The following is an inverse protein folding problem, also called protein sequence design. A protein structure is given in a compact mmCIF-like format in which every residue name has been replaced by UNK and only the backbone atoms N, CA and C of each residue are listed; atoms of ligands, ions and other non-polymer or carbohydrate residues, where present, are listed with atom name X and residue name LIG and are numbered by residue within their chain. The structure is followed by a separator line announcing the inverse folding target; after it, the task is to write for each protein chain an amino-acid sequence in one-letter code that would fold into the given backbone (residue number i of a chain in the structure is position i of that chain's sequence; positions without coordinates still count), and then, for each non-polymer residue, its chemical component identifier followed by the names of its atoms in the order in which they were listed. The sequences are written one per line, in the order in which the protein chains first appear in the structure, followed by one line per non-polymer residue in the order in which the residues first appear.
data_IF_287868563969
#
_entry.id   IF_287868563969
#
_cell.length_a   1.000
_cell.length_b   1.000
_cell.length_c   1.000
_cell.angle_alpha   90.00
_cell.angle_beta   90.00
_cell.angle_gamma   90.00
#
_symmetry.space_group_name_H-M   'P 1'
#
loop_
_entity.id
_entity.type
_entity.pdbx_description
1 polymer ?
#
# COMPACT_ATOMS: atom_id res chain seq x y z
N UNK A 1 -15.38 7.91 -7.91
CA UNK A 1 -16.17 8.47 -7.33
C UNK A 1 -17.41 7.66 -8.43
N UNK A 2 -18.54 7.25 -8.01
CA UNK A 2 -19.00 6.97 -8.52
C UNK A 2 -20.74 6.58 -7.71
N UNK A 3 -21.45 7.21 -8.54
CA UNK A 3 -23.00 7.52 -7.75
C UNK A 3 -24.04 7.49 -9.34
N UNK A 4 -25.06 7.33 -8.96
CA UNK A 4 -26.25 7.91 -9.53
C UNK A 4 -26.71 9.34 -9.18
N UNK A 5 -26.70 9.55 -10.42
CA UNK A 5 -27.52 11.21 -10.30
C UNK A 5 -28.42 11.61 -11.29
N UNK A 6 -29.50 12.10 -10.53
CA UNK A 6 -30.78 12.23 -11.39
C UNK A 6 -31.51 14.02 -10.57
N UNK A 7 -32.05 14.17 -11.33
CA UNK A 7 -32.56 15.89 -11.30
C UNK A 7 -34.12 15.64 -11.49
N UNK A 8 -34.39 15.91 -10.16
CA UNK A 8 -36.27 16.37 -9.71
C UNK A 8 -37.10 17.94 -9.50
N UNK A 9 -37.92 17.75 -10.01
CA UNK A 9 -38.59 19.48 -9.89
C UNK A 9 -39.75 18.85 -8.47
N UNK A 10 -39.39 19.64 -7.11
CA UNK A 10 -40.15 19.52 -6.23
C UNK A 10 -41.46 20.39 -6.84
N UNK A 11 -42.73 20.13 -5.91
CA UNK A 11 -43.80 20.45 -5.67
C UNK A 11 -44.25 22.31 -6.34
N UNK A 12 -42.69 22.63 -6.05
CA UNK A 12 -43.17 24.33 -6.22
C UNK A 12 -41.99 24.93 -7.45
N UNK A 13 -41.72 23.87 -8.71
CA UNK A 13 -40.86 24.25 -9.57
C UNK A 13 -39.38 24.32 -9.18
N UNK A 14 -39.22 24.14 -7.99
CA UNK A 14 -37.11 23.88 -7.40
C UNK A 14 -36.67 22.88 -7.76
N UNK A 15 -35.94 22.66 -8.63
CA UNK A 15 -34.68 21.49 -9.04
C UNK A 15 -34.05 21.27 -7.18
N UNK A 16 -34.56 19.59 -7.48
CA UNK A 16 -33.83 18.97 -6.01
C UNK A 16 -33.07 17.79 -7.19
N UNK A 17 -31.31 18.01 -6.81
CA UNK A 17 -30.27 16.90 -7.04
C UNK A 17 -30.67 15.71 -5.83
N UNK A 18 -31.05 14.77 -6.40
CA UNK A 18 -30.71 13.49 -5.87
C UNK A 18 -29.65 12.69 -6.58
N UNK A 19 -29.02 12.03 -5.51
CA UNK A 19 -27.96 11.17 -5.85
C UNK A 19 -27.82 9.55 -4.75
N UNK A 20 -27.61 8.96 -5.33
CA UNK A 20 -28.40 7.57 -5.03
C UNK A 20 -27.03 6.51 -5.06
N UNK A 21 -26.90 6.18 -3.94
CA UNK A 21 -25.19 5.28 -4.07
C UNK A 21 -25.77 4.38 -3.02
N UNK A 22 -25.08 3.26 -3.18
CA UNK A 22 -24.61 2.51 -1.93
C UNK A 22 -23.68 2.90 -0.90
N UNK A 23 -23.68 2.04 0.49
CA UNK A 23 -22.80 2.30 1.62
C UNK A 23 -21.60 2.18 0.97
N UNK A 24 -21.07 0.85 0.49
CA UNK A 24 -19.76 1.07 -0.15
C UNK A 24 -19.14 1.68 -1.18
N UNK A 25 -20.21 2.68 -1.87
CA UNK A 25 -19.79 4.34 -3.11
C UNK A 25 -19.56 5.21 -2.05
N UNK A 26 -20.54 5.30 -0.87
CA UNK A 26 -20.40 6.25 0.08
C UNK A 26 -19.03 6.52 0.88
N UNK A 27 -18.76 5.22 1.17
CA UNK A 27 -16.89 5.19 1.75
C UNK A 27 -15.83 5.21 0.96
N UNK A 28 -16.26 5.02 -0.55
CA UNK A 28 -15.09 5.60 -1.33
C UNK A 28 -15.15 6.96 -1.63
N UNK A 29 -16.39 7.36 -1.96
CA UNK A 29 -16.29 8.88 -1.89
C UNK A 29 -15.96 9.86 -0.78
N UNK A 30 -16.18 9.49 0.70
CA UNK A 30 -15.85 9.87 1.83
C UNK A 30 -14.25 10.16 2.23
N UNK A 31 -13.62 8.77 1.69
CA UNK A 31 -12.50 8.25 2.44
C UNK A 31 -11.33 8.01 1.66
N UNK A 32 -11.64 8.17 0.11
CA UNK A 32 -10.98 7.87 -0.82
C UNK A 32 -10.04 6.52 -0.88
N UNK A 33 -9.35 6.62 -1.81
CA UNK A 33 -8.39 5.19 -1.98
C UNK A 33 -8.24 4.52 -0.98
N UNK A 34 -7.98 5.14 0.57
CA UNK A 34 -8.04 4.21 1.84
C UNK A 34 -9.18 3.18 2.23
N UNK A 35 -10.71 3.63 2.05
CA UNK A 35 -11.93 2.42 1.98
C UNK A 35 -11.73 1.39 1.27
N UNK A 36 -10.91 1.66 0.09
CA UNK A 36 -11.60 0.59 -0.82
C UNK A 36 -10.00 -0.76 -0.53
N UNK A 37 -9.21 -0.36 0.83
CA UNK A 37 -8.46 -1.70 1.01
C UNK A 37 -8.80 -2.99 1.84
N UNK A 38 -9.93 -2.33 2.62
CA UNK A 38 -10.44 -3.07 3.73
C UNK A 38 -11.76 -3.98 3.33
N UNK A 39 -11.98 -3.70 2.15
CA UNK A 39 -13.16 -4.42 2.03
C UNK A 39 -12.84 -5.39 1.10
N UNK A 40 -11.83 -5.45 0.09
CA UNK A 40 -11.41 -6.31 -1.07
C UNK A 40 -10.74 -7.50 0.07
N UNK A 41 -10.50 -7.69 0.86
CA UNK A 41 -9.61 -9.06 2.14
C UNK A 41 -10.39 -9.63 2.85
N UNK A 42 -11.92 -9.66 2.58
CA UNK A 42 -12.65 -10.77 2.98
C UNK A 42 -12.53 -12.27 2.77
N UNK A 43 -11.69 -12.48 1.76
CA UNK A 43 -11.48 -14.00 1.50
C UNK A 43 -9.80 -14.23 1.30
N UNK A 44 -8.85 -13.52 1.65
CA UNK A 44 -7.62 -14.28 1.37
C UNK A 44 -6.92 -13.96 2.88
N UNK A 45 -5.88 -14.47 3.51
CA UNK A 45 -5.50 -14.44 5.16
C UNK A 45 -4.82 -13.35 4.98
N UNK A 46 -4.78 -12.83 6.05
CA UNK A 46 -4.45 -10.86 6.10
C UNK A 46 -2.87 -11.01 6.16
N UNK A 47 -2.62 -10.41 4.95
CA UNK A 47 -0.92 -10.24 5.04
C UNK A 47 -0.19 -9.06 5.85
N UNK A 48 0.66 -9.63 7.05
CA UNK A 48 1.21 -9.12 8.22
C UNK A 48 1.64 -7.77 8.45
N UNK A 49 2.10 -7.31 6.77
CA UNK A 49 2.58 -5.70 6.84
C UNK A 49 1.48 -4.85 6.80
N UNK A 50 0.22 -5.43 5.95
CA UNK A 50 -0.50 -4.59 5.92
C UNK A 50 -1.74 -4.38 7.26
N UNK A 51 -1.40 -5.24 8.33
CA UNK A 51 -1.86 -4.59 9.20
C UNK A 51 -0.90 -3.98 10.45
N UNK A 52 -0.11 -4.10 10.20
CA UNK A 52 1.15 -3.31 10.93
C UNK A 52 1.37 -1.81 9.72
N UNK A 53 0.80 -1.67 9.07
CA UNK A 53 0.33 -0.09 8.29
C UNK A 53 -1.07 -0.14 9.04
N UNK A 54 -1.88 -0.63 9.17
CA UNK A 54 -2.95 -0.07 9.82
C UNK A 54 -2.97 0.98 11.64
N UNK A 55 -1.97 -0.16 12.61
CA UNK A 55 -1.78 0.14 13.56
C UNK A 55 -1.14 1.80 13.35
N UNK A 56 -0.12 1.75 12.48
CA UNK A 56 0.64 2.87 12.49
C UNK A 56 -0.36 4.15 12.14
N UNK A 57 -1.23 3.94 11.30
CA UNK A 57 -1.63 5.52 11.07
C UNK A 57 -3.09 5.79 12.39
N UNK A 58 -3.05 4.63 12.80
CA UNK A 58 -3.89 4.99 13.70
C UNK A 58 -3.04 5.48 14.75
N UNK A 59 -1.85 5.30 15.57
CA UNK A 59 -1.11 5.62 16.32
C UNK A 59 -0.61 7.16 15.83
N UNK A 60 -0.18 6.99 14.18
CA UNK A 60 0.01 9.14 13.63
C UNK A 60 -1.25 9.83 14.32
N UNK A 61 -2.47 9.67 13.72
CA UNK A 61 -3.42 10.13 13.97
C UNK A 61 -3.43 10.67 15.68
N UNK A 62 -3.11 9.71 16.60
CA UNK A 62 -3.18 9.77 18.05
C UNK A 62 -2.66 10.72 18.80
N UNK A 63 -0.65 10.20 17.97
CA UNK A 63 0.12 11.26 18.70
C UNK A 63 -0.13 13.23 17.87
N UNK A 64 -0.56 13.36 16.53
CA UNK A 64 -0.57 14.94 16.41
C UNK A 64 -1.80 15.22 17.35
N UNK A 65 -2.54 14.66 18.29
CA UNK A 65 -3.74 15.32 19.20
C UNK A 65 -2.93 15.60 20.08
N UNK A 66 -1.73 14.86 20.66
CA UNK A 66 -0.47 15.20 21.98
C UNK A 66 0.62 16.15 21.61
N UNK A 67 0.97 16.25 20.43
CA UNK A 67 2.18 17.37 20.07
C UNK A 67 1.48 18.32 19.30
N UNK A 68 1.93 19.26 20.81
CA UNK A 68 1.92 20.86 20.61
C UNK A 68 2.60 21.70 20.02
N UNK A 69 3.60 20.62 19.03
CA UNK A 69 5.11 21.59 18.79
C UNK A 69 5.29 20.50 17.41
N UNK A 70 5.41 21.42 16.51
CA UNK A 70 4.82 20.84 14.69
C UNK A 70 6.57 20.34 14.58
N UNK A 71 7.93 20.70 14.97
CA UNK A 71 9.00 19.97 15.02
C UNK A 71 10.11 18.91 15.35
N UNK A 72 9.54 18.40 16.59
CA UNK A 72 9.31 17.04 17.29
C UNK A 72 8.42 16.29 16.29
N UNK A 73 7.57 16.67 15.61
CA UNK A 73 6.64 15.46 15.02
C UNK A 73 7.28 15.24 13.84
N UNK A 74 8.19 16.38 13.30
CA UNK A 74 8.51 15.98 11.92
C UNK A 74 9.92 14.85 11.94
N UNK A 75 10.67 14.90 13.17
CA UNK A 75 11.84 14.31 13.43
C UNK A 75 11.14 12.56 14.12
N UNK A 76 10.22 12.79 14.96
CA UNK A 76 9.81 11.01 15.23
C UNK A 76 8.87 10.48 13.90
N UNK A 77 7.84 11.05 12.93
CA UNK A 77 7.89 11.27 11.62
C UNK A 77 8.20 10.16 10.70
N UNK A 78 9.45 10.91 10.38
CA UNK A 78 10.46 10.72 9.77
C UNK A 78 11.13 9.51 10.23
N UNK A 79 11.65 8.88 11.53
CA UNK A 79 12.21 7.87 11.96
C UNK A 79 10.89 6.62 11.41
N UNK A 80 9.58 6.79 11.92
CA UNK A 80 8.62 6.15 11.87
C UNK A 80 7.93 6.10 10.76
N UNK A 81 8.36 6.59 9.50
CA UNK A 81 8.36 6.53 7.94
C UNK A 81 8.97 6.20 6.96
N UNK A 82 10.33 5.27 7.69
CA UNK A 82 11.20 4.19 7.26
C UNK A 82 10.43 3.01 7.88
N UNK A 83 9.80 2.48 7.30
CA UNK A 83 9.29 0.43 7.46
C UNK A 83 10.74 0.04 7.36
N UNK A 84 11.44 -1.13 8.49
CA UNK A 84 12.82 -1.75 8.49
C UNK A 84 12.58 -2.50 7.28
N UNK A 85 11.69 -2.34 6.02
CA UNK A 85 10.92 -2.85 5.47
C UNK A 85 11.15 -2.20 3.74
N UNK A 86 11.57 -3.35 2.62
CA UNK A 86 11.53 -2.68 1.32
C UNK A 86 9.91 -3.74 0.49
N UNK A 87 9.57 -3.29 -0.39
CA UNK A 87 8.10 -3.53 -1.04
C UNK A 87 8.62 -3.86 -2.24
N UNK A 88 8.69 -4.96 -3.07
CA UNK A 88 9.19 -5.11 -4.23
C UNK A 88 8.16 -6.05 -5.29
N UNK A 89 8.05 -5.82 -6.31
CA UNK A 89 7.53 -6.63 -7.65
C UNK A 89 7.90 -7.57 -8.02
N UNK A 90 6.95 -8.91 -7.94
CA UNK A 90 7.05 -9.92 -8.85
C UNK A 90 7.15 -9.54 -10.53
N UNK A 91 7.46 -10.24 -11.53
CA UNK A 91 7.06 -9.62 -12.73
C UNK A 91 5.76 -10.02 -12.92
N UNK A 92 5.06 -11.53 -11.50
CA UNK A 92 3.24 -11.59 -12.48
C UNK A 92 2.74 -10.84 -11.30
N UNK A 93 3.51 -9.11 -10.80
CA UNK A 93 2.39 -8.62 -9.76
C UNK A 93 2.13 -8.76 -8.47
N UNK A 94 2.43 -9.64 -7.99
CA UNK A 94 2.76 -9.70 -6.53
C UNK A 94 3.34 -9.10 -6.06
N UNK A 95 3.31 -8.68 -4.49
CA UNK A 95 3.80 -7.95 -3.74
C UNK A 95 4.71 -8.36 -2.70
N UNK A 96 6.25 -8.36 -2.30
CA UNK A 96 6.61 -8.73 -1.29
C UNK A 96 7.38 -8.14 -0.66
N UNK A 97 7.27 -8.42 1.22
CA UNK A 97 7.87 -7.37 2.01
C UNK A 97 9.20 -8.17 2.56
N UNK A 98 10.20 -7.45 2.10
CA UNK A 98 11.79 -7.86 2.52
C UNK A 98 12.62 -7.39 3.91
N UNK A 99 13.28 -7.16 4.63
CA UNK A 99 13.65 -6.06 5.48
C UNK A 99 14.44 -5.14 4.75
N UNK A 100 14.53 -4.04 5.56
CA UNK A 100 15.35 -2.69 4.80
C UNK A 100 17.14 -3.13 4.56
N UNK A 101 17.70 -2.64 3.42
CA UNK A 101 18.93 -3.52 2.62
C UNK A 101 18.85 -4.90 1.98
N UNK A 102 17.28 -5.67 1.88
CA UNK A 102 17.76 -7.21 0.97
C UNK A 102 18.21 -6.73 -0.23
N UNK A 103 19.11 -8.19 -0.21
CA UNK A 103 19.70 -8.22 -1.53
C UNK A 103 18.84 -8.74 -2.92
N UNK A 104 18.95 -9.14 -4.28
CA UNK A 104 18.33 -9.86 -5.24
C UNK A 104 18.17 -11.46 -4.84
N UNK A 105 19.30 -11.55 -4.13
CA UNK A 105 19.40 -13.41 -3.69
C UNK A 105 18.35 -13.34 -2.28
N UNK A 106 18.00 -12.55 -1.21
CA UNK A 106 17.22 -12.59 -0.48
C UNK A 106 15.77 -12.37 -1.18
N UNK A 107 15.68 -11.87 -1.99
CA UNK A 107 14.59 -12.01 -2.51
C UNK A 107 13.94 -13.22 -3.15
N UNK A 108 15.12 -13.61 -4.22
CA UNK A 108 15.34 -15.01 -4.56
C UNK A 108 14.60 -16.14 -3.11
N UNK A 109 15.30 -16.55 -2.52
CA UNK A 109 15.31 -17.05 -1.24
C UNK A 109 13.19 -16.81 -0.87
N UNK A 110 12.97 -15.47 -0.26
CA UNK A 110 11.64 -15.13 -0.45
C UNK A 110 10.61 -15.83 -0.82
N UNK A 111 11.13 -15.84 -2.52
CA UNK A 111 9.94 -16.31 -3.50
C UNK A 111 9.72 -18.21 -2.77
N UNK A 112 11.28 -18.92 -3.16
CA UNK A 112 11.18 -19.90 -2.55
C UNK A 112 12.51 -20.57 -3.07
N UNK A 113 13.31 -21.63 -1.72
CA UNK A 113 14.18 -21.91 -1.87
C UNK A 113 14.63 -22.53 -2.83
N UNK A 114 14.07 -23.33 -3.64
CA UNK A 114 14.57 -23.52 -5.02
C UNK A 114 14.99 -22.84 -6.10
N UNK A 115 14.50 -21.26 -6.23
CA UNK A 115 14.51 -20.13 -6.73
C UNK A 115 16.08 -19.65 -6.39
N UNK A 116 15.86 -19.34 -5.04
CA UNK A 116 17.42 -18.74 -4.29
C UNK A 116 18.60 -20.21 -4.80
N UNK A 117 18.27 -21.07 -4.65
CA UNK A 117 19.41 -22.09 -4.92
C UNK A 117 20.01 -22.03 -6.60
N UNK A 118 18.70 -22.01 -7.35
CA UNK A 118 19.24 -21.85 -9.30
C UNK A 118 19.57 -20.43 -9.59
N UNK A 119 19.51 -19.33 -8.30
CA UNK A 119 19.55 -18.21 -8.62
C UNK A 119 20.98 -17.76 -9.52
N UNK A 120 21.02 -17.05 -10.96
CA UNK A 120 22.58 -16.96 -11.51
C UNK A 120 22.44 -15.78 -12.03
N UNK A 121 21.65 -15.07 -11.99
CA UNK A 121 21.37 -13.83 -12.53
C UNK A 121 20.11 -13.02 -11.53
N UNK A 122 19.76 -11.53 -11.61
CA UNK A 122 18.41 -10.69 -11.29
C UNK A 122 18.71 -9.57 -12.53
N UNK A 123 17.58 -9.53 -12.81
CA UNK A 123 17.04 -8.31 -13.35
C UNK A 123 15.90 -7.28 -12.57
N UNK A 124 16.17 -5.89 -12.27
CA UNK A 124 15.64 -5.19 -11.59
C UNK A 124 15.42 -4.26 -12.35
N UNK A 125 13.84 -3.83 -12.58
CA UNK A 125 13.24 -3.20 -13.19
C UNK A 125 14.08 -2.93 -15.36
N UNK A 126 13.92 -4.19 -15.42
CA UNK A 126 14.36 -4.67 -16.87
C UNK A 126 15.84 -4.38 -16.95
N UNK A 127 16.42 -3.98 -16.17
CA UNK A 127 18.10 -3.65 -15.80
C UNK A 127 18.72 -5.33 -14.94
N UNK A 128 19.89 -6.17 -16.22
CA UNK A 128 20.81 -6.95 -15.19
C UNK A 128 21.56 -6.23 -14.32
N UNK A 129 21.48 -6.74 -13.02
CA UNK A 129 22.52 -6.19 -11.89
C UNK A 129 22.86 -7.46 -11.25
N UNK A 130 23.74 -7.83 -10.48
CA UNK A 130 24.54 -8.23 -9.61
C UNK A 130 23.80 -8.69 -8.54
N UNK A 131 23.93 -10.46 -8.51
CA UNK A 131 22.69 -11.02 -7.02
C UNK A 131 22.45 -10.07 -5.67
N UNK A 132 23.93 -9.62 -5.65
CA UNK A 132 23.90 -8.81 -4.11
C UNK A 132 23.35 -7.18 -3.92
N UNK A 133 22.91 -6.91 -5.24
CA UNK A 133 22.62 -5.77 -5.26
C UNK A 133 21.11 -5.04 -4.13
N UNK A 134 21.39 -4.11 -3.53
CA UNK A 134 20.65 -3.63 -2.64
C UNK A 134 19.27 -3.48 -3.12
N UNK A 135 18.04 -3.39 -2.98
CA UNK A 135 16.52 -3.23 -3.53
C UNK A 135 16.18 -2.33 -2.74
N UNK A 136 14.97 -1.41 -3.31
CA UNK A 136 14.47 -0.19 -3.11
C UNK A 136 13.12 -0.47 -3.36
N UNK A 137 12.05 -0.17 -2.36
CA UNK A 137 10.64 -0.14 -2.37
C UNK A 137 10.15 0.65 -4.13
N UNK A 138 9.51 -0.37 -4.43
CA UNK A 138 8.86 -0.35 -5.93
C UNK A 138 9.07 -0.78 -7.03
N UNK A 139 10.53 -0.86 -6.65
CA UNK A 139 11.19 -2.12 -7.99
C UNK A 139 10.68 -3.63 -8.58
N UNK A 140 10.57 -3.70 -9.58
CA UNK A 140 10.13 -4.70 -10.23
C UNK A 140 11.57 -6.06 -10.57
N UNK A 141 11.29 -6.86 -9.86
CA UNK A 141 12.75 -7.75 -9.67
C UNK A 141 12.69 -9.34 -10.00
N UNK A 142 13.24 -9.57 -11.09
CA UNK A 142 13.07 -11.40 -11.80
C UNK A 142 14.09 -11.43 -11.95
N UNK A 143 14.13 -13.18 -11.07
CA UNK A 143 15.42 -13.65 -10.63
C UNK A 143 15.97 -14.94 -11.69
N UNK A 144 16.72 -14.68 -12.57
CA UNK A 144 16.90 -15.59 -13.86
C UNK A 144 17.78 -16.91 -12.82
#
# INVERSE_FOLDING_TARGET
YQSLHTVLFGPYGSPIEVQIRTEEMDLIAERGVAAHWTYKFGGDSPNSAQSRAHAWIVELIDSQRAAGSSLEFLDNVKVDLFPDEVYLFTPKGKILALPRNSTALDFAYAVHTDVGNMAVASRVDKKLVPLRTKLVSGQSVEII
#
